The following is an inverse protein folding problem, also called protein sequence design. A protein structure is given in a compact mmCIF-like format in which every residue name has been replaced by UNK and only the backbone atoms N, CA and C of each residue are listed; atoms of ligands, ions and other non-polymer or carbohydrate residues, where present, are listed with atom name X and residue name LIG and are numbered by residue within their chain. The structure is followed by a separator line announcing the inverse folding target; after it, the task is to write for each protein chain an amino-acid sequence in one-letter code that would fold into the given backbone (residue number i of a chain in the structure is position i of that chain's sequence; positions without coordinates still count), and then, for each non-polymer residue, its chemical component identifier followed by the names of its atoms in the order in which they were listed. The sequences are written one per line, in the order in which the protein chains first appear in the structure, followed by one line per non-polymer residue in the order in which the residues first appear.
data_IF_857271489222
#
_entry.id   IF_857271489222
#
_cell.length_a   1.000
_cell.length_b   1.000
_cell.length_c   1.000
_cell.angle_alpha   90.00
_cell.angle_beta   90.00
_cell.angle_gamma   90.00
#
_symmetry.space_group_name_H-M   'P 1'
#
loop_
_entity.id
_entity.type
_entity.pdbx_description
1 polymer ?
#
# COMPACT_ATOMS: atom_id res chain seq x y z
N UNK A 1 35.43 6.98 25.42
CA UNK A 1 34.05 6.44 24.98
C UNK A 1 33.25 7.25 24.82
N UNK A 2 32.36 7.70 23.44
CA UNK A 2 31.82 9.36 23.55
C UNK A 2 30.31 9.17 24.38
N UNK A 3 30.32 10.48 24.56
CA UNK A 3 28.51 10.35 25.40
C UNK A 3 27.73 10.64 23.96
N UNK A 4 28.57 10.37 22.63
CA UNK A 4 27.03 9.99 21.91
C UNK A 4 27.05 8.43 21.47
N UNK A 5 27.88 7.51 21.89
CA UNK A 5 27.34 6.06 21.93
C UNK A 5 26.55 5.97 22.94
N UNK A 6 26.32 6.44 23.96
CA UNK A 6 25.39 6.54 25.21
C UNK A 6 23.63 6.27 24.97
N UNK A 7 23.51 6.91 23.73
CA UNK A 7 22.05 7.30 23.43
C UNK A 7 21.77 7.03 22.03
N UNK A 8 22.49 5.83 21.17
CA UNK A 8 22.00 4.61 20.37
C UNK A 8 21.40 3.95 20.89
N UNK A 9 19.54 3.72 21.59
CA UNK A 9 18.94 2.77 21.34
C UNK A 9 19.50 1.84 20.27
N UNK A 10 20.06 0.46 20.73
CA UNK A 10 19.54 0.16 19.35
C UNK A 10 18.33 -0.66 19.36
N UNK A 11 17.56 -0.09 18.21
CA UNK A 11 16.72 -0.11 17.81
C UNK A 11 16.18 -1.96 17.58
N UNK A 12 15.34 -2.26 18.61
CA UNK A 12 15.14 -3.60 18.59
C UNK A 12 14.42 -3.97 16.99
N UNK A 13 15.80 -4.98 16.79
CA UNK A 13 14.90 -5.46 15.70
C UNK A 13 13.67 -6.22 15.31
N UNK A 14 13.13 -6.58 16.11
CA UNK A 14 11.87 -7.60 16.30
C UNK A 14 10.77 -6.73 16.64
N UNK A 15 11.06 -5.45 16.48
CA UNK A 15 9.69 -4.70 16.86
C UNK A 15 9.83 -3.59 15.27
N UNK A 16 8.80 -3.53 14.62
CA UNK A 16 8.29 -2.63 13.51
C UNK A 16 8.16 -1.05 13.72
N UNK A 17 9.13 -0.62 12.92
CA UNK A 17 9.03 0.32 12.43
C UNK A 17 7.97 0.91 11.43
N UNK A 18 6.93 2.02 11.94
CA UNK A 18 6.04 2.10 11.05
C UNK A 18 6.41 3.75 10.68
N UNK A 19 6.08 4.66 9.98
CA UNK A 19 5.94 6.28 9.88
C UNK A 19 5.06 6.32 8.27
N UNK A 20 4.60 7.48 8.47
CA UNK A 20 4.19 8.47 7.75
C UNK A 20 5.29 8.52 6.47
N UNK A 21 5.01 8.32 5.01
CA UNK A 21 6.11 8.48 4.32
C UNK A 21 5.75 9.85 3.13
N UNK A 22 6.01 9.81 1.43
CA UNK A 22 6.11 10.93 1.21
C UNK A 22 4.81 11.36 1.09
N UNK A 23 4.62 13.09 1.47
CA UNK A 23 3.47 13.72 1.52
C UNK A 23 2.93 13.23 2.62
N UNK A 24 3.05 11.98 3.45
CA UNK A 24 2.13 11.14 4.02
C UNK A 24 1.29 10.45 3.27
N UNK A 25 1.33 10.34 1.85
CA UNK A 25 0.25 9.56 1.34
C UNK A 25 0.65 8.00 1.12
N UNK A 26 1.62 7.54 2.32
CA UNK A 26 2.03 6.52 2.18
C UNK A 26 2.20 5.92 3.66
N UNK A 27 2.50 4.37 4.22
CA UNK A 27 3.19 4.30 5.27
C UNK A 27 4.41 2.75 4.89
N UNK A 28 5.10 3.52 5.67
CA UNK A 28 6.27 2.49 5.20
C UNK A 28 5.92 2.02 6.84
N UNK A 29 6.31 0.23 6.14
CA UNK A 29 5.88 -0.30 7.34
C UNK A 29 7.39 -0.90 7.30
N UNK A 30 8.46 -0.95 8.37
CA UNK A 30 9.53 -1.86 8.56
C UNK A 30 9.69 -2.72 9.21
N UNK A 31 10.31 -4.50 9.12
CA UNK A 31 10.53 -5.22 10.90
C UNK A 31 11.81 -5.77 9.52
N UNK A 32 12.40 -5.80 11.07
CA UNK A 32 13.96 -6.11 10.57
C UNK A 32 14.42 -5.73 9.21
N UNK A 33 15.31 -6.16 8.25
CA UNK A 33 15.42 -5.88 7.18
C UNK A 33 14.33 -5.79 6.04
N UNK A 34 13.46 -6.07 6.49
CA UNK A 34 12.29 -6.34 5.33
C UNK A 34 11.55 -5.05 5.42
N UNK A 35 10.70 -4.21 4.40
CA UNK A 35 9.76 -3.31 4.06
C UNK A 35 8.65 -3.38 3.52
N UNK A 36 7.79 -2.64 3.66
CA UNK A 36 6.34 -2.35 2.82
C UNK A 36 6.23 -0.86 2.91
N UNK A 37 5.73 -0.62 1.64
CA UNK A 37 5.43 0.72 1.67
C UNK A 37 3.58 0.36 1.29
N UNK A 38 2.80 0.77 2.19
CA UNK A 38 1.49 0.77 2.02
C UNK A 38 0.62 1.65 1.79
N UNK A 39 -0.13 1.90 0.89
CA UNK A 39 -0.82 3.02 0.21
C UNK A 39 -1.75 4.01 1.36
N UNK A 40 -1.84 5.03 1.17
CA UNK A 40 -2.21 6.07 2.41
C UNK A 40 -3.16 7.38 1.77
N UNK A 41 -4.34 7.44 1.41
CA UNK A 41 -4.79 8.56 0.28
C UNK A 41 -5.02 9.60 1.46
N UNK A 42 -4.84 10.86 1.38
CA UNK A 42 -5.90 12.09 2.14
C UNK A 42 -6.52 12.62 1.03
N UNK A 43 -6.83 12.44 -0.08
CA UNK A 43 -7.96 12.77 -1.35
C UNK A 43 -9.15 12.61 -0.73
N UNK A 44 -10.10 12.58 -0.54
CA UNK A 44 -11.26 12.71 0.20
C UNK A 44 -11.67 11.93 0.82
N UNK A 45 -10.25 12.18 2.31
CA UNK A 45 -10.02 11.70 3.50
C UNK A 45 -8.90 10.41 3.28
N UNK A 46 -9.01 10.21 4.96
CA UNK A 46 -7.94 9.24 5.24
C UNK A 46 -8.28 7.86 4.48
N UNK A 47 -7.59 7.15 3.60
CA UNK A 47 -7.90 6.48 3.45
C UNK A 47 -6.95 5.01 3.22
N UNK A 48 -6.77 4.18 3.82
CA UNK A 48 -5.95 3.14 3.65
C UNK A 48 -6.06 2.20 3.04
N UNK A 49 -5.39 1.25 1.86
CA UNK A 49 -5.57 0.54 0.84
C UNK A 49 -5.19 -0.86 1.48
N UNK A 50 -6.04 -1.92 1.61
CA UNK A 50 -5.25 -3.22 2.04
C UNK A 50 -4.66 -3.74 0.89
N UNK A 51 -4.60 -3.62 -0.10
CA UNK A 51 -3.97 -4.68 -1.43
C UNK A 51 -2.15 -4.06 -1.67
N UNK A 52 -1.92 -3.27 -1.18
CA UNK A 52 -0.69 -3.34 -1.05
C UNK A 52 0.05 -4.13 0.32
N UNK A 53 -0.72 -4.51 0.96
CA UNK A 53 -0.51 -5.94 1.92
C UNK A 53 -0.03 -7.22 1.44
N UNK A 54 0.65 -7.36 0.48
CA UNK A 54 0.73 -8.68 -0.60
C UNK A 54 2.43 -9.43 -0.45
N UNK A 55 3.70 -8.62 -0.02
CA UNK A 55 4.49 -9.20 -0.26
C UNK A 55 5.51 -7.85 0.09
N UNK A 56 6.86 -8.45 0.92
CA UNK A 56 8.03 -7.25 1.23
C UNK A 56 8.84 -7.06 -0.16
N UNK A 57 8.91 -5.75 0.17
CA UNK A 57 9.79 -5.59 -0.97
C UNK A 57 10.90 -6.32 -1.19
N UNK A 58 11.47 -6.10 -2.11
CA UNK A 58 13.07 -7.17 -2.57
C UNK A 58 13.83 -7.41 -1.36
N UNK A 59 14.21 -8.49 -0.92
CA UNK A 59 14.86 -8.90 -0.49
C UNK A 59 16.92 -8.07 -0.90
N UNK A 60 17.72 -8.31 -0.21
CA UNK A 60 18.98 -7.80 -0.54
C UNK A 60 19.48 -8.96 -2.15
N UNK A 61 18.44 -10.21 -2.15
CA UNK A 61 19.35 -11.42 -3.15
C UNK A 61 17.91 -10.93 -4.25
N UNK A 62 17.17 -10.20 -4.60
CA UNK A 62 16.46 -9.82 -5.41
C UNK A 62 15.16 -10.42 -5.58
N UNK A 63 14.82 -11.01 -4.32
CA UNK A 63 13.61 -12.08 -3.80
C UNK A 63 12.33 -11.26 -3.29
N UNK A 64 11.31 -10.83 -4.12
CA UNK A 64 10.17 -10.83 -3.24
C UNK A 64 9.37 -11.67 -2.67
N UNK A 65 9.31 -11.47 -1.19
CA UNK A 65 8.60 -13.01 -0.31
C UNK A 65 7.03 -12.61 -0.07
N UNK A 66 6.67 -13.10 -0.39
CA UNK A 66 5.00 -13.22 0.04
C UNK A 66 5.13 -13.40 0.98
N UNK A 67 4.01 -12.65 1.51
CA UNK A 67 3.62 -12.66 3.09
C UNK A 67 2.44 -14.34 3.52
N UNK A 68 2.57 -14.63 4.87
CA UNK A 68 1.84 -15.65 5.30
C UNK A 68 0.68 -14.43 5.58
N UNK A 69 -0.37 -15.37 5.80
CA UNK A 69 -1.54 -14.88 6.93
C UNK A 69 -1.23 -14.26 7.78
N UNK A 70 -0.50 -14.91 8.66
CA UNK A 70 -0.18 -14.76 9.83
C UNK A 70 0.88 -12.84 10.16
N UNK A 71 1.78 -12.83 9.33
CA UNK A 71 2.41 -11.79 8.79
C UNK A 71 1.56 -10.74 8.27
N UNK A 72 0.58 -11.24 7.32
CA UNK A 72 -0.57 -10.14 6.83
C UNK A 72 -1.37 -9.36 7.96
N UNK A 73 -1.72 -9.92 8.49
CA UNK A 73 -2.77 -10.13 9.91
C UNK A 73 -2.07 -8.85 10.55
N UNK A 74 -0.79 -9.38 11.12
CA UNK A 74 0.07 -8.38 12.23
C UNK A 74 0.48 -6.97 11.37
N UNK A 75 1.10 -6.91 10.24
CA UNK A 75 1.03 -5.65 9.53
C UNK A 75 0.24 -4.75 9.22
N UNK A 76 -1.59 -5.61 8.56
CA UNK A 76 -2.36 -4.33 8.78
C UNK A 76 -2.79 -4.22 10.20
N UNK A 77 -3.00 -4.74 11.40
CA UNK A 77 -3.30 -4.53 12.46
C UNK A 77 -2.13 -3.76 13.27
N UNK A 78 -0.91 -3.39 13.06
CA UNK A 78 -0.21 -2.79 13.56
C UNK A 78 0.18 -1.29 12.51
N UNK A 79 -0.57 -1.22 11.36
CA UNK A 79 -0.89 0.34 10.72
C UNK A 79 -1.94 0.66 10.92
N UNK A 80 -3.44 -0.14 11.12
CA UNK A 80 -4.18 0.29 11.78
C UNK A 80 -4.26 0.95 13.30
N UNK A 81 -3.73 -0.02 14.16
CA UNK A 81 -3.45 1.18 15.32
C UNK A 81 -2.30 2.26 15.43
N UNK A 82 -1.19 2.34 14.17
CA UNK A 82 -0.95 3.62 13.89
C UNK A 82 -1.39 4.67 13.55
N UNK A 83 -2.54 4.30 12.66
CA UNK A 83 -3.02 5.59 11.70
C UNK A 83 -3.96 5.89 12.85
N UNK A 84 -5.05 4.87 13.60
CA UNK A 84 -5.82 5.43 14.45
C UNK A 84 -5.70 6.21 15.49
N UNK A 85 -3.93 5.88 16.11
CA UNK A 85 -3.45 6.81 17.10
C UNK A 85 -2.77 8.03 16.86
N UNK A 86 -2.56 8.01 15.69
CA UNK A 86 -1.51 9.57 14.51
C UNK A 86 -3.07 10.53 14.45
N UNK A 87 -3.90 9.30 13.45
CA UNK A 87 -4.67 10.28 12.94
C UNK A 87 -6.21 10.21 13.36
N UNK A 88 -7.05 10.71 12.57
CA UNK A 88 -8.91 10.79 12.55
C UNK A 88 -9.11 8.96 11.82
N UNK A 89 -10.11 8.81 12.39
CA UNK A 89 -10.64 7.41 11.98
C UNK A 89 -10.56 7.28 10.78
N UNK A 90 -9.40 6.39 10.01
CA UNK A 90 -9.51 5.86 8.57
C UNK A 90 -10.38 5.24 8.11
N UNK A 91 -10.64 5.11 6.70
CA UNK A 91 -11.67 4.75 6.20
C UNK A 91 -10.58 3.65 5.18
N UNK A 92 -10.92 1.95 5.40
CA UNK A 92 -10.22 0.94 4.77
C UNK A 92 -10.73 0.81 3.51
N UNK A 93 -9.99 1.03 2.32
CA UNK A 93 -10.22 0.62 1.14
C UNK A 93 -9.80 -1.11 0.92
N UNK A 94 -10.95 -1.61 0.80
CA UNK A 94 -10.63 -3.63 0.66
C UNK A 94 -11.17 -4.05 -0.66
N UNK A 95 -10.22 -4.65 -1.48
CA UNK A 95 -10.42 -4.93 -3.07
C UNK A 95 -11.25 -6.43 -2.58
N UNK A 96 -12.64 -5.77 -3.35
CA UNK A 96 -13.22 -7.36 -3.23
C UNK A 96 -12.73 -8.33 -3.74
N UNK A 97 -11.94 -8.73 -4.99
CA UNK A 97 -11.09 -9.50 -5.93
C UNK A 97 -10.04 -9.99 -5.25
N UNK A 98 -9.44 -9.60 -3.78
CA UNK A 98 -8.41 -10.12 -2.87
C UNK A 98 -8.78 -11.60 -2.53
N UNK A 99 -8.03 -12.41 -2.71
CA UNK A 99 -7.79 -13.47 -1.68
C UNK A 99 -7.96 -13.45 -0.20
N UNK A 100 -7.58 -12.34 -0.17
CA UNK A 100 -7.42 -11.97 1.42
C UNK A 100 -8.35 -11.31 2.01
N UNK A 101 -9.35 -11.20 1.46
CA UNK A 101 -10.63 -9.92 1.57
C UNK A 101 -11.19 -10.16 2.80
N UNK A 102 -11.66 -11.68 2.91
CA UNK A 102 -11.88 -12.11 4.47
C UNK A 102 -11.02 -11.85 5.58
N UNK A 103 -10.11 -11.68 5.59
CA UNK A 103 -8.61 -11.36 6.37
C UNK A 103 -8.92 -10.31 6.94
N UNK A 104 -9.05 -9.39 5.55
CA UNK A 104 -9.18 -8.10 6.01
C UNK A 104 -10.34 -7.35 6.63
N UNK A 105 -11.62 -7.60 6.11
CA UNK A 105 -12.79 -7.74 7.13
C UNK A 105 -12.75 -7.90 7.98
N UNK A 106 -12.35 -9.32 8.89
CA UNK A 106 -12.34 -9.86 10.11
C UNK A 106 -11.26 -9.22 10.59
N UNK A 107 -10.24 -8.48 10.89
CA UNK A 107 -9.26 -7.60 11.21
C UNK A 107 -10.47 -6.37 11.76
N UNK A 108 -10.64 -5.84 10.26
CA UNK A 108 -11.58 -4.25 10.61
C UNK A 108 -12.72 -4.47 11.74
N UNK A 109 -13.70 -5.76 11.74
CA UNK A 109 -14.64 -5.71 12.48
C UNK A 109 -13.69 -5.63 14.16
N UNK A 110 -12.42 -5.87 13.88
CA UNK A 110 -11.98 -5.55 15.51
C UNK A 110 -11.23 -4.33 15.93
N UNK A 111 -11.69 -3.25 15.32
CA UNK A 111 -11.66 -1.93 15.43
C UNK A 111 -12.54 -1.13 15.05
N UNK A 112 -14.00 -1.17 15.42
CA UNK A 112 -15.47 -0.84 15.79
C UNK A 112 -15.29 0.47 16.50
N UNK A 113 -15.53 1.42 15.57
CA UNK A 113 -15.40 2.57 16.74
C UNK A 113 -14.25 3.59 16.28
N UNK A 114 -12.80 2.75 16.19
CA UNK A 114 -11.60 3.66 15.66
C UNK A 114 -11.73 3.56 14.20
N UNK A 115 -12.59 3.16 12.92
CA UNK A 115 -12.44 3.13 11.89
C UNK A 115 -13.58 4.14 11.51
N UNK A 116 -13.48 5.21 10.58
CA UNK A 116 -14.65 5.50 10.29
C UNK A 116 -15.24 4.28 9.14
N UNK A 117 -15.18 3.70 8.22
CA UNK A 117 -15.73 3.07 7.42
C UNK A 117 -15.40 1.55 6.65
N UNK A 118 -15.61 0.81 5.78
CA UNK A 118 -14.95 0.07 5.01
C UNK A 118 -16.00 0.60 3.23
N UNK A 119 -14.98 1.00 2.24
CA UNK A 119 -15.11 0.58 1.32
C UNK A 119 -14.39 0.00 0.29
N UNK A 120 -15.39 -0.64 -0.58
CA UNK A 120 -15.30 -1.78 -1.42
C UNK A 120 -14.81 -1.12 -2.73
N UNK A 121 -13.43 -2.30 -3.40
CA UNK A 121 -13.17 -1.34 -4.68
C UNK A 121 -12.78 -3.05 -5.31
N UNK A 122 -12.50 -3.34 -6.57
CA UNK A 122 -12.43 -3.95 -7.63
C UNK A 122 -10.95 -3.63 -8.66
N UNK A 123 -10.50 -5.41 -8.92
CA UNK A 123 -9.19 -5.39 -9.53
C UNK A 123 -9.84 -4.60 -10.93
N UNK A 124 -11.22 -4.28 -11.45
CA UNK A 124 -11.26 -3.37 -12.77
C UNK A 124 -11.28 -1.75 -12.31
N UNK A 125 -12.08 -1.70 -11.51
CA UNK A 125 -12.11 -0.54 -10.74
C UNK A 125 -10.57 0.50 -10.82
N UNK A 126 -9.52 -0.59 -10.08
CA UNK A 126 -8.13 0.13 -9.59
C UNK A 126 -7.70 0.05 -11.37
N UNK A 127 -7.92 -0.76 -12.39
CA UNK A 127 -7.61 -0.42 -13.43
C UNK A 127 -7.86 0.83 -14.22
N UNK A 128 -9.35 1.00 -14.00
CA UNK A 128 -9.78 1.86 -14.61
C UNK A 128 -9.00 3.33 -14.10
N UNK A 129 -9.27 3.27 -12.75
CA UNK A 129 -8.82 4.30 -11.86
C UNK A 129 -7.38 4.78 -12.72
N UNK A 130 -6.19 3.78 -12.54
CA UNK A 130 -4.37 3.62 -12.74
C UNK A 130 -4.77 4.33 -14.14
N UNK A 131 -5.73 4.08 -15.38
CA UNK A 131 -5.68 4.47 -16.68
C UNK A 131 -6.27 5.65 -16.43
N UNK A 132 -7.48 6.36 -15.94
CA UNK A 132 -7.55 7.64 -15.86
C UNK A 132 -6.32 8.50 -15.29
N UNK A 133 -5.67 8.08 -14.35
CA UNK A 133 -4.68 8.87 -13.76
C UNK A 133 -3.62 9.09 -14.79
N UNK A 134 -2.74 8.38 -15.08
CA UNK A 134 -1.80 8.37 -16.52
C UNK A 134 -2.51 9.27 -17.76
N UNK A 135 -3.63 9.28 -18.03
CA UNK A 135 -4.24 10.10 -19.29
C UNK A 135 -4.89 11.67 -19.03
N UNK A 136 -4.66 11.36 -17.51
CA UNK A 136 -4.54 13.15 -17.01
C UNK A 136 -3.77 14.02 -17.20
N UNK A 137 -2.42 13.16 -16.63
CA UNK A 137 -0.98 13.32 -16.33
C UNK A 137 -0.49 13.55 -18.03
N UNK A 138 -0.64 12.62 -18.97
CA UNK A 138 -0.67 13.33 -19.99
C UNK A 138 -1.29 14.45 -20.39
N UNK A 139 -2.46 14.54 -20.57
CA UNK A 139 -3.04 15.75 -20.60
C UNK A 139 -2.72 16.98 -20.19
N UNK A 140 -1.99 16.79 -19.11
CA UNK A 140 -1.30 18.13 -18.29
C UNK A 140 0.10 18.33 -18.71
N UNK A 141 0.34 17.62 -19.63
CA UNK A 141 1.89 17.67 -20.03
C UNK A 141 3.02 17.05 -19.37
N UNK A 142 2.70 16.24 -18.25
CA UNK A 142 3.78 15.41 -17.46
C UNK A 142 4.15 13.93 -18.00
N UNK A 143 5.04 13.77 -17.56
CA UNK A 143 5.80 12.47 -18.00
C UNK A 143 5.26 11.47 -16.79
N UNK A 144 4.55 10.52 -17.84
CA UNK A 144 4.65 9.19 -16.87
C UNK A 144 5.37 8.29 -17.33
N UNK A 145 6.12 7.68 -16.72
CA UNK A 145 6.93 6.48 -16.74
C UNK A 145 6.02 5.00 -15.63
N UNK A 146 6.25 3.79 -16.30
CA UNK A 146 5.75 2.78 -15.90
C UNK A 146 6.91 2.09 -15.99
N UNK A 147 7.51 1.37 -15.35
CA UNK A 147 8.80 0.04 -15.23
C UNK A 147 9.81 0.35 -16.35
N UNK A 148 10.05 1.65 -16.29
CA UNK A 148 10.80 2.73 -16.96
C UNK A 148 10.94 2.64 -18.39
N UNK A 149 9.59 2.82 -18.81
CA UNK A 149 9.01 2.37 -20.31
C UNK A 149 7.94 4.15 -19.49
N UNK A 150 8.63 5.03 -20.64
CA UNK A 150 8.07 6.49 -20.57
C UNK A 150 6.83 6.60 -21.76
N UNK A 151 6.20 6.41 -21.26
CA UNK A 151 4.63 6.82 -21.84
C UNK A 151 4.36 8.09 -22.05
N UNK A 152 4.13 7.65 -24.10
CA UNK A 152 4.00 9.03 -24.80
C UNK A 152 2.19 9.08 -25.38
N UNK A 153 1.76 8.47 -25.27
CA UNK A 153 0.40 8.42 -25.55
C UNK A 153 -0.81 7.43 -25.06
N UNK A 154 -1.99 7.45 -25.40
CA UNK A 154 -2.84 6.55 -24.64
C UNK A 154 -3.28 5.48 -25.56
N UNK A 155 -2.19 5.08 -26.50
CA UNK A 155 -2.05 3.94 -27.16
C UNK A 155 -1.07 3.07 -26.04
N UNK A 156 0.03 3.03 -25.58
CA UNK A 156 0.78 2.81 -24.85
C UNK A 156 -0.08 2.51 -23.55
N UNK A 157 -0.83 3.51 -22.62
CA UNK A 157 -1.48 3.27 -21.78
C UNK A 157 -2.34 1.99 -22.09
N UNK A 158 -3.02 1.98 -23.38
CA UNK A 158 -4.31 0.90 -23.49
C UNK A 158 -3.31 -0.96 -23.34
N UNK A 159 -2.00 -0.49 -23.85
CA UNK A 159 -1.14 -1.62 -24.12
C UNK A 159 -0.86 -2.62 -22.58
N UNK A 160 -0.64 -1.29 -21.75
CA UNK A 160 -0.35 -1.97 -20.18
C UNK A 160 -1.37 -2.15 -19.86
N UNK A 161 -2.56 -1.69 -19.97
CA UNK A 161 -3.83 -1.78 -19.17
C UNK A 161 -3.79 -3.41 -19.36
N UNK A 162 -4.21 -3.58 -20.95
CA UNK A 162 -4.27 -4.55 -21.32
C UNK A 162 -3.62 -5.67 -20.88
N UNK A 163 -2.44 -5.80 -20.61
CA UNK A 163 -1.39 -6.36 -19.49
C UNK A 163 -1.99 -6.76 -18.66
N UNK A 164 -1.83 -5.55 -17.83
CA UNK A 164 -2.45 -5.61 -16.70
C UNK A 164 -3.88 -6.52 -16.07
N UNK A 165 -4.65 -6.21 -17.01
CA UNK A 165 -5.95 -7.27 -17.04
C UNK A 165 -5.74 -8.94 -17.20
N UNK A 166 -4.50 -9.15 -18.59
CA UNK A 166 -4.34 -10.37 -18.52
C UNK A 166 -3.77 -10.75 -17.29
N UNK A 167 -3.03 -10.17 -16.48
CA UNK A 167 -2.41 -11.27 -15.36
C UNK A 167 -3.60 -11.05 -14.55
N UNK A 168 -4.18 -10.02 -13.83
CA UNK A 168 -5.57 -10.07 -13.06
C UNK A 168 -6.88 -10.74 -13.30
N UNK A 169 -6.96 -11.57 -14.84
CA UNK A 169 -7.66 -12.68 -15.23
C UNK A 169 -8.89 -11.72 -15.52
N UNK A 170 -9.02 -10.60 -16.21
CA UNK A 170 -10.20 -9.90 -16.48
C UNK A 170 -10.08 -9.68 -17.87
N UNK A 171 -11.29 -9.90 -18.52
CA UNK A 171 -11.78 -9.89 -19.96
C UNK A 171 -12.18 -8.81 -20.25
#
# INVERSE_FOLDING_TARGET
MSLFDLFRRKRDPNKPSIKFGFKGEQIEYRLRDKSIVIGFAYRDGAKLYTEDIKKWDEDIAGQAYNLSHGEKTQVFSDVLDFVCTKRNQPTVVINKDDADKTIWEKICSNYTGRIKDIEYTSDQQNIEAIKQEWMDALAAGEKVIVDDIEIENGKDIDAIIEKMKSIKGLS
#
